data_IF_871518901404
#
_entry.id   IF_871518901404
#
_cell.length_a   1.000
_cell.length_b   1.000
_cell.length_c   1.000
_cell.angle_alpha   90.00
_cell.angle_beta   90.00
_cell.angle_gamma   90.00
#
_symmetry.space_group_name_H-M   'P 1'
#
loop_
_entity.id
_entity.type
_entity.pdbx_description
1 polymer ?
#
# COMPACT_ATOMS: atom_id res chain seq x y z
N UNK A 1 -23.97 31.79 40.33
CA UNK A 1 -22.65 31.32 40.88
C UNK A 1 -22.06 30.18 40.40
N UNK A 2 -22.34 29.56 42.19
CA UNK A 2 -21.84 27.99 41.99
C UNK A 2 -22.40 26.75 40.93
N UNK A 3 -24.06 26.85 41.29
CA UNK A 3 -24.50 26.24 40.23
C UNK A 3 -24.49 26.60 38.53
N UNK A 4 -24.21 27.59 38.33
CA UNK A 4 -23.95 27.66 36.90
C UNK A 4 -22.49 27.30 36.46
N UNK A 5 -21.25 27.43 37.55
CA UNK A 5 -20.08 26.80 36.78
C UNK A 5 -20.05 25.35 37.02
N UNK A 6 -20.68 24.79 37.46
CA UNK A 6 -20.92 23.18 37.40
C UNK A 6 -21.87 22.99 36.44
N UNK A 7 -23.32 23.53 36.05
CA UNK A 7 -23.43 23.38 35.24
C UNK A 7 -22.36 23.49 33.56
N UNK A 8 -22.03 24.70 33.44
CA UNK A 8 -20.72 24.96 32.20
C UNK A 8 -20.18 23.56 32.87
N UNK A 9 -19.17 23.19 33.92
CA UNK A 9 -18.12 22.10 34.19
C UNK A 9 -19.02 21.02 33.38
N UNK A 10 -20.42 20.24 33.15
CA UNK A 10 -21.02 19.59 33.17
C UNK A 10 -21.41 19.24 31.49
N UNK A 11 -21.37 20.85 31.28
CA UNK A 11 -21.48 20.89 29.38
C UNK A 11 -20.22 20.69 28.84
N UNK A 12 -19.21 21.00 29.45
CA UNK A 12 -17.73 20.66 29.02
C UNK A 12 -17.40 19.23 28.97
N UNK A 13 -18.15 18.32 30.16
CA UNK A 13 -17.32 17.07 30.31
C UNK A 13 -18.48 16.17 29.07
N UNK A 14 -19.94 16.97 28.77
CA UNK A 14 -20.56 16.26 27.74
C UNK A 14 -20.27 16.47 26.35
N UNK A 15 -18.94 17.62 26.47
CA UNK A 15 -18.96 18.20 25.53
C UNK A 15 -17.39 17.21 24.93
N UNK A 16 -16.70 17.09 25.76
CA UNK A 16 -15.65 15.94 25.60
C UNK A 16 -16.21 14.67 25.67
N UNK A 17 -17.08 14.35 25.78
CA UNK A 17 -17.47 12.92 25.66
C UNK A 17 -17.88 12.71 23.62
N UNK A 18 -18.47 13.73 23.18
CA UNK A 18 -18.85 13.78 22.09
C UNK A 18 -17.64 14.29 20.96
N UNK A 19 -16.63 15.12 21.12
CA UNK A 19 -15.60 15.05 20.67
C UNK A 19 -14.51 13.81 20.69
N UNK A 20 -14.64 13.34 21.62
CA UNK A 20 -13.44 11.97 21.92
C UNK A 20 -14.30 10.78 21.32
N UNK A 21 -15.54 10.53 21.54
CA UNK A 21 -16.37 9.66 20.46
C UNK A 21 -15.41 9.28 18.88
N UNK A 22 -14.48 8.91 19.27
CA UNK A 22 -14.25 7.78 18.33
C UNK A 22 -15.42 6.76 19.23
N UNK A 23 -16.24 6.19 17.54
CA UNK A 23 -17.55 5.57 18.05
C UNK A 23 -17.15 4.44 18.14
N UNK A 24 -17.79 3.76 19.31
CA UNK A 24 -17.49 2.36 19.56
C UNK A 24 -17.50 1.33 18.23
N UNK A 25 -18.33 1.50 17.71
CA UNK A 25 -18.52 0.94 16.71
C UNK A 25 -17.37 0.99 15.64
N UNK A 26 -16.71 2.29 15.44
CA UNK A 26 -15.26 2.30 14.64
C UNK A 26 -14.08 1.94 15.18
N UNK A 27 -14.10 1.82 17.02
CA UNK A 27 -13.25 0.89 17.65
C UNK A 27 -12.88 -0.02 17.29
N UNK A 28 -14.22 -0.82 17.45
CA UNK A 28 -14.81 -2.27 17.34
C UNK A 28 -14.31 -3.15 15.62
N UNK A 29 -14.64 -1.63 14.46
CA UNK A 29 -14.54 -1.95 13.91
C UNK A 29 -12.30 -2.08 13.44
N UNK A 30 -11.76 -1.09 13.56
CA UNK A 30 -10.75 -0.64 13.91
C UNK A 30 -9.82 -1.97 14.56
N UNK A 31 -10.11 -2.77 15.87
CA UNK A 31 -9.63 -3.83 16.01
C UNK A 31 -10.07 -4.87 15.26
N UNK A 32 -11.05 -5.20 14.78
CA UNK A 32 -11.22 -6.34 13.84
C UNK A 32 -10.49 -6.19 12.52
N UNK A 33 -9.85 -4.66 11.80
CA UNK A 33 -9.54 -4.67 11.18
C UNK A 33 -7.77 -5.11 11.03
N UNK A 34 -7.69 -4.52 12.64
CA UNK A 34 -5.94 -4.49 13.17
C UNK A 34 -6.00 -6.35 13.19
N UNK A 35 -6.98 -7.04 13.74
CA UNK A 35 -6.85 -8.55 13.91
C UNK A 35 -7.04 -9.52 12.39
N UNK A 36 -7.96 -8.80 11.57
CA UNK A 36 -7.06 -9.32 10.50
C UNK A 36 -5.64 -8.75 9.77
N UNK A 37 -5.56 -7.73 9.71
CA UNK A 37 -4.07 -7.06 9.20
C UNK A 37 -3.45 -8.51 10.16
N UNK A 38 -3.53 -8.59 11.19
CA UNK A 38 -2.46 -9.13 11.89
C UNK A 38 -2.83 -10.85 11.18
N UNK A 39 -3.59 -11.16 11.41
CA UNK A 39 -3.56 -12.60 11.20
C UNK A 39 -3.27 -12.91 9.66
N UNK A 40 -3.19 -11.47 8.34
CA UNK A 40 -2.48 -11.75 7.07
C UNK A 40 -1.09 -11.94 7.53
N UNK A 41 -0.63 -11.17 8.10
CA UNK A 41 0.90 -11.07 8.31
C UNK A 41 1.16 -12.19 8.93
N UNK A 42 0.72 -12.77 9.92
CA UNK A 42 0.99 -14.18 10.38
C UNK A 42 0.81 -15.29 9.55
N UNK A 43 -0.29 -15.26 8.68
CA UNK A 43 -0.02 -16.24 7.39
C UNK A 43 0.95 -16.05 6.14
N UNK A 44 1.65 -15.15 5.77
CA UNK A 44 2.30 -14.81 5.32
C UNK A 44 3.84 -15.30 5.62
N UNK A 45 3.81 -14.97 7.31
CA UNK A 45 4.74 -15.87 8.32
C UNK A 45 4.97 -17.59 8.46
N UNK A 46 3.43 -17.56 8.28
CA UNK A 46 3.22 -19.36 8.25
C UNK A 46 4.14 -19.77 6.65
N UNK A 47 3.26 -19.18 6.04
CA UNK A 47 3.90 -19.50 4.30
C UNK A 47 5.05 -19.10 3.98
N UNK A 48 5.69 -18.54 4.88
CA UNK A 48 7.24 -18.43 5.37
C UNK A 48 7.46 -19.25 6.08
N UNK A 49 7.08 -20.46 6.52
CA UNK A 49 7.74 -21.53 7.70
C UNK A 49 8.97 -22.06 7.05
N UNK A 50 9.58 -21.32 6.55
CA UNK A 50 11.11 -22.01 5.85
C UNK A 50 11.84 -20.43 6.26
N UNK A 51 13.44 -20.52 6.90
CA UNK A 51 13.83 -19.36 6.94
C UNK A 51 15.04 -19.17 5.41
N UNK A 52 14.76 -20.46 4.61
CA UNK A 52 15.24 -19.56 2.99
C UNK A 52 14.00 -19.72 2.42
N UNK A 53 12.91 -19.40 2.47
CA UNK A 53 12.24 -18.69 1.76
C UNK A 53 11.77 -17.62 2.23
N UNK A 54 12.14 -17.11 3.72
CA UNK A 54 11.73 -15.67 3.72
C UNK A 54 12.71 -15.02 3.65
N UNK A 55 13.88 -15.46 3.51
CA UNK A 55 15.23 -14.72 2.79
C UNK A 55 14.77 -14.85 1.33
N UNK A 56 14.22 -15.70 0.54
CA UNK A 56 14.37 -15.53 -0.70
C UNK A 56 12.94 -14.20 -0.79
N UNK A 57 12.18 -14.64 -0.29
CA UNK A 57 10.94 -13.21 -0.40
C UNK A 57 11.38 -11.88 0.01
N UNK A 58 12.62 -11.72 0.70
CA UNK A 58 13.12 -10.67 1.72
C UNK A 58 14.19 -10.02 0.29
N UNK A 59 14.80 -10.86 -0.14
CA UNK A 59 15.64 -10.65 -1.55
C UNK A 59 15.02 -10.12 -2.83
N UNK A 60 13.74 -11.25 -2.90
CA UNK A 60 13.40 -10.81 -4.10
C UNK A 60 12.50 -9.16 -4.47
N UNK A 61 11.97 -9.26 -3.05
CA UNK A 61 11.23 -7.93 -2.39
C UNK A 61 12.29 -6.45 -2.93
N UNK A 62 13.84 -6.85 -2.28
CA UNK A 62 14.65 -5.98 -2.35
C UNK A 62 15.45 -5.55 -4.19
N UNK A 63 15.04 -6.78 -4.26
CA UNK A 63 15.51 -6.66 -6.06
C UNK A 63 14.25 -5.96 -6.85
N UNK A 64 13.13 -6.04 -6.40
CA UNK A 64 11.78 -5.42 -7.23
C UNK A 64 11.84 -4.05 -6.76
N UNK A 65 12.27 -3.22 -5.77
CA UNK A 65 12.43 -2.58 -5.41
C UNK A 65 13.45 -1.64 -5.81
N UNK A 66 14.44 -2.09 -5.97
CA UNK A 66 15.45 -1.62 -6.79
C UNK A 66 15.41 -1.37 -8.21
N UNK A 67 14.82 -2.62 -8.87
CA UNK A 67 14.43 -2.37 -10.22
C UNK A 67 13.00 -0.99 -10.13
N UNK A 68 12.48 -1.01 -9.51
CA UNK A 68 11.61 -0.26 -9.45
C UNK A 68 12.19 1.47 -9.39
N UNK A 69 12.80 1.88 -8.87
CA UNK A 69 14.16 2.69 -8.24
C UNK A 69 15.05 3.28 -9.72
N UNK A 70 15.32 2.33 -10.50
CA UNK A 70 16.28 2.46 -11.45
C UNK A 70 15.13 2.67 -12.54
N UNK A 71 14.03 2.13 -12.70
CA UNK A 71 12.92 2.96 -13.59
C UNK A 71 12.40 3.93 -13.46
N UNK A 72 12.30 4.74 -12.18
CA UNK A 72 12.13 5.96 -11.97
C UNK A 72 13.35 6.80 -11.90
N UNK A 73 14.47 6.21 -11.72
CA UNK A 73 15.59 7.31 -11.85
C UNK A 73 15.86 7.59 -13.73
N UNK A 74 15.73 6.40 -14.29
CA UNK A 74 15.88 6.12 -15.63
C UNK A 74 14.72 7.72 -16.50
N UNK A 75 13.90 7.25 -15.90
CA UNK A 75 12.56 8.44 -16.55
C UNK A 75 12.80 10.19 -15.98
N UNK A 76 12.87 10.27 -14.34
CA UNK A 76 14.14 11.23 -14.48
C UNK A 76 15.03 11.77 -15.03
N UNK A 77 15.84 10.84 -15.39
CA UNK A 77 16.89 11.16 -16.28
C UNK A 77 16.83 11.83 -17.74
N UNK A 78 15.57 11.03 -18.20
CA UNK A 78 14.95 11.46 -19.55
C UNK A 78 14.09 12.83 -19.32
N UNK A 79 13.37 13.04 -18.60
CA UNK A 79 12.74 14.30 -17.29
C UNK A 79 13.65 15.52 -18.07
N UNK A 80 15.05 15.14 -17.12
CA UNK A 80 15.96 16.37 -17.23
C UNK A 80 16.77 16.54 -18.18
N UNK A 81 17.38 15.14 -19.06
CA UNK A 81 18.29 16.10 -20.45
C UNK A 81 17.08 15.72 -21.13
N UNK A 82 16.62 17.44 -21.77
CA UNK A 82 15.65 17.26 -23.00
C UNK A 82 16.70 16.70 -24.16
N UNK A 83 16.89 15.70 -24.38
CA UNK A 83 17.77 14.42 -25.69
C UNK A 83 15.77 13.91 -25.79
N UNK A 84 16.02 14.52 -27.29
CA UNK A 84 15.22 13.75 -28.60
C UNK A 84 15.00 12.60 -28.78
N UNK A 85 15.69 11.00 -28.12
CA UNK A 85 15.71 10.37 -27.89
C UNK A 85 14.14 10.09 -27.57
N UNK A 86 13.52 8.92 -28.36
CA UNK A 86 12.30 8.33 -27.81
C UNK A 86 12.75 7.05 -27.09
N UNK A 87 12.89 7.25 -25.79
CA UNK A 87 12.87 6.38 -25.08
C UNK A 87 11.51 4.97 -24.40
N UNK A 88 11.74 4.24 -25.21
CA UNK A 88 10.97 2.77 -25.05
C UNK A 88 11.16 2.21 -24.36
N UNK A 89 10.17 1.84 -23.35
CA UNK A 89 10.27 1.18 -21.98
C UNK A 89 9.09 -0.07 -22.59
N UNK A 90 9.80 -0.95 -22.84
CA UNK A 90 9.38 -2.66 -22.96
C UNK A 90 8.32 -2.83 -21.83
N UNK A 91 7.46 -3.80 -22.28
CA UNK A 91 6.88 -5.04 -21.08
C UNK A 91 7.93 -5.22 -20.07
N UNK A 92 9.29 -5.93 -20.33
CA UNK A 92 10.17 -6.80 -19.42
C UNK A 92 11.01 -5.33 -19.18
N UNK A 93 10.92 -4.64 -19.30
CA UNK A 93 11.62 -3.43 -18.48
C UNK A 93 10.65 -2.51 -17.33
N UNK A 94 9.87 -3.42 -17.41
CA UNK A 94 8.79 -2.78 -16.30
C UNK A 94 8.85 -4.22 -14.97
N UNK A 95 9.34 -3.48 -13.90
CA UNK A 95 9.71 -4.61 -12.67
C UNK A 95 7.94 -4.84 -12.13
N UNK A 96 7.31 -5.87 -12.55
CA UNK A 96 6.25 -6.42 -12.06
C UNK A 96 6.44 -7.42 -10.69
N UNK A 97 5.51 -6.84 -9.65
CA UNK A 97 5.42 -7.70 -8.45
C UNK A 97 5.65 -9.00 -8.88
N UNK A 98 6.42 -10.41 -7.92
CA UNK A 98 6.80 -11.51 -8.28
C UNK A 98 5.63 -12.38 -8.12
N UNK A 99 4.80 -11.93 -6.85
CA UNK A 99 3.07 -12.39 -6.64
C UNK A 99 2.21 -11.24 -6.24
N UNK A 100 1.07 -10.87 -7.47
CA UNK A 100 0.55 -9.85 -7.40
C UNK A 100 -0.49 -10.20 -5.62
N UNK A 101 -1.08 -11.45 -5.51
CA UNK A 101 -1.77 -11.93 -4.31
C UNK A 101 -0.96 -11.41 -3.05
N UNK A 102 0.03 -11.83 -2.76
CA UNK A 102 1.09 -11.59 -1.77
C UNK A 102 1.78 -9.84 -1.97
N UNK A 103 2.08 -9.10 -2.68
CA UNK A 103 2.43 -7.73 -3.16
C UNK A 103 1.92 -7.37 -1.92
N UNK A 104 1.26 -6.78 -1.42
CA UNK A 104 0.54 -5.79 -0.20
C UNK A 104 1.20 -6.20 0.82
N UNK A 105 0.61 -7.62 1.37
CA UNK A 105 1.63 -8.53 2.53
C UNK A 105 2.91 -8.16 2.52
N UNK A 106 3.72 -8.16 1.48
CA UNK A 106 5.21 -8.45 1.46
C UNK A 106 5.67 -6.16 1.66
N UNK A 107 5.19 -5.89 1.14
CA UNK A 107 5.31 -4.35 1.22
C UNK A 107 4.50 -3.88 2.83
N UNK A 108 3.55 -4.40 3.22
CA UNK A 108 3.39 -3.80 4.66
C UNK A 108 4.28 -4.68 6.01
N UNK A 109 5.07 -6.00 5.64
CA UNK A 109 6.11 -6.52 6.19
C UNK A 109 6.75 -5.45 6.37
N UNK A 110 7.61 -4.91 4.99
CA UNK A 110 8.57 -4.26 4.93
C UNK A 110 8.14 -2.78 5.80
N UNK A 111 6.95 -2.35 5.69
CA UNK A 111 6.63 -0.47 6.32
C UNK A 111 7.02 -0.87 7.25
N UNK A 112 6.67 -2.37 8.60
CA UNK A 112 6.65 -2.51 10.02
C UNK A 112 7.82 -2.90 10.37
N UNK A 113 8.79 -3.52 9.62
CA UNK A 113 10.06 -3.89 9.14
C UNK A 113 11.13 -2.15 9.81
N UNK A 114 10.56 -1.33 9.03
CA UNK A 114 11.28 0.17 8.91
C UNK A 114 10.54 0.72 10.05
N UNK A 115 9.49 0.60 10.40
CA UNK A 115 8.98 1.47 11.87
C UNK A 115 8.30 0.21 12.67
N UNK A 116 9.27 -0.33 13.80
CA UNK A 116 8.48 -1.45 14.40
C UNK A 116 7.54 -1.30 15.33
N UNK A 117 7.08 0.51 15.56
CA UNK A 117 6.17 1.08 16.33
C UNK A 117 4.84 1.01 15.59
N UNK A 118 4.80 1.01 14.18
CA UNK A 118 3.41 0.96 13.51
C UNK A 118 2.86 -0.60 13.38
N UNK A 119 1.23 -0.29 13.77
CA UNK A 119 0.27 -1.43 14.01
C UNK A 119 0.40 -2.46 12.36
N UNK A 120 0.42 -3.27 12.24
CA UNK A 120 0.09 -4.21 11.17
C UNK A 120 -1.06 -3.74 10.35
N UNK A 121 -2.01 -2.85 10.79
CA UNK A 121 -3.55 -1.97 9.90
C UNK A 121 -2.59 -0.63 9.11
N UNK A 122 -1.99 -0.04 10.30
CA UNK A 122 -1.00 0.92 9.89
C UNK A 122 -0.38 0.70 8.70
N UNK A 123 0.54 -0.33 8.29
CA UNK A 123 1.57 -0.80 7.95
C UNK A 123 0.51 -1.20 6.69
N UNK A 124 -0.05 -1.90 6.46
CA UNK A 124 -0.86 -2.31 5.04
C UNK A 124 -1.65 -1.18 4.49
N UNK A 125 -1.97 0.23 5.53
CA UNK A 125 -2.80 0.80 4.96
C UNK A 125 -1.71 1.65 3.97
N UNK A 126 -0.22 2.24 4.55
CA UNK A 126 0.87 2.74 3.64
C UNK A 126 1.18 2.00 2.64
N UNK A 127 1.60 0.78 2.89
CA UNK A 127 1.37 -0.24 2.11
C UNK A 127 0.66 -0.29 0.50
N UNK A 128 -0.63 0.05 0.99
CA UNK A 128 -2.16 -0.19 0.11
C UNK A 128 -1.93 1.68 -0.73
N UNK A 129 -1.74 2.53 -0.07
CA UNK A 129 -1.51 3.60 -0.73
C UNK A 129 -0.53 4.14 -1.42
N UNK A 130 0.98 3.12 -0.86
CA UNK A 130 1.90 3.19 -2.36
C UNK A 130 1.77 2.09 -3.50
N UNK A 131 1.55 1.19 -3.18
CA UNK A 131 0.61 0.33 -3.94
C UNK A 131 -0.15 0.92 -5.20
N UNK A 132 -1.07 1.19 -4.92
CA UNK A 132 -2.26 2.14 -5.50
C UNK A 132 -1.00 3.20 -6.42
N UNK A 133 -0.76 3.99 -5.50
CA UNK A 133 -0.40 4.99 -6.37
C UNK A 133 1.02 4.73 -7.62
N UNK A 134 1.34 3.68 -7.27
CA UNK A 134 2.24 2.54 -8.23
C UNK A 134 1.57 1.83 -9.25
N UNK A 135 0.79 1.49 -9.39
CA UNK A 135 -0.50 0.16 -10.22
C UNK A 135 -1.37 0.98 -10.57
N UNK A 136 -1.73 2.16 -10.09
CA UNK A 136 -3.10 2.47 -10.75
C UNK A 136 -2.88 3.15 -11.93
N UNK A 137 -4.12 2.05 -12.76
CA UNK A 137 -4.11 2.25 -14.53
C UNK A 137 -3.80 4.02 -14.87
N UNK A 138 -4.81 4.53 -14.70
CA UNK A 138 -4.38 6.35 -14.69
C UNK A 138 -2.98 6.78 -14.66
N UNK A 139 -2.28 6.37 -12.91
CA UNK A 139 -1.16 7.32 -12.47
C UNK A 139 -0.31 6.45 -13.34
N UNK A 140 -0.01 4.94 -13.45
CA UNK A 140 0.74 4.67 -14.41
C UNK A 140 1.03 5.08 -15.71
N UNK A 141 -0.27 5.28 -16.32
CA UNK A 141 -0.54 5.76 -17.66
C UNK A 141 0.21 7.23 -18.30
N UNK A 142 -0.50 7.94 -16.87
CA UNK A 142 0.60 9.63 -16.69
C UNK A 142 1.97 9.45 -16.49
N UNK A 143 2.22 8.59 -15.42
CA UNK A 143 3.87 8.72 -15.60
C UNK A 143 4.52 8.27 -17.01
N UNK A 144 4.35 6.70 -17.56
CA UNK A 144 4.85 5.83 -17.92
C UNK A 144 4.54 5.72 -19.57
N UNK A 145 2.98 6.20 -19.55
CA UNK A 145 2.26 6.06 -21.11
C UNK A 145 2.94 6.73 -22.38
N UNK A 146 3.91 7.97 -22.53
CA UNK A 146 4.28 8.63 -23.02
C UNK A 146 5.40 7.48 -23.66
N UNK A 147 6.38 6.83 -22.86
CA UNK A 147 7.46 6.17 -22.97
C UNK A 147 7.00 4.21 -22.87
N UNK A 148 6.45 4.16 -23.11
CA UNK A 148 5.58 3.25 -23.32
C UNK A 148 5.69 2.51 -25.11
N UNK A 149 6.31 1.35 -25.40
CA UNK A 149 6.21 0.70 -26.49
C UNK A 149 4.99 0.81 -26.90
N UNK A 150 4.25 1.03 -28.18
CA UNK A 150 2.82 1.28 -28.88
C UNK A 150 2.67 -0.73 -29.09
N UNK A 151 3.46 -1.17 -28.81
CA UNK A 151 3.40 -2.78 -28.84
C UNK A 151 2.92 -3.50 -27.88
N UNK A 152 3.39 -2.84 -27.35
CA UNK A 152 3.67 -3.50 -25.33
C UNK A 152 2.72 -2.55 -24.60
N UNK A 153 1.97 -1.17 -25.08
CA UNK A 153 1.22 -0.87 -24.24
C UNK A 153 -0.04 -1.45 -24.03
N UNK A 154 -0.56 -1.88 -24.82
CA UNK A 154 -2.08 -2.99 -24.39
C UNK A 154 -2.12 -3.85 -23.21
N UNK A 155 -0.61 -4.55 -24.00
CA UNK A 155 -0.39 -5.80 -22.59
C UNK A 155 -0.16 -5.29 -21.25
N UNK A 156 1.00 -3.95 -21.19
CA UNK A 156 0.77 -3.13 -19.87
C UNK A 156 -0.37 -2.85 -19.33
N UNK A 157 -1.13 -2.71 -20.07
CA UNK A 157 -2.16 -1.61 -19.44
C UNK A 157 -3.13 -2.59 -18.70
N UNK A 158 -3.09 -3.84 -19.34
CA UNK A 158 -3.90 -5.05 -19.05
C UNK A 158 -3.22 -5.43 -17.91
N UNK A 159 -2.08 -5.99 -17.72
CA UNK A 159 -0.92 -6.01 -16.60
C UNK A 159 -1.23 -5.13 -15.46
N UNK A 160 -1.31 -4.23 -15.76
CA UNK A 160 -1.22 -2.72 -14.79
C UNK A 160 -2.84 -2.96 -14.18
N UNK A 161 -3.53 -2.97 -15.14
CA UNK A 161 -4.98 -3.33 -14.18
C UNK A 161 -5.08 -4.46 -13.63
N UNK A 162 -4.43 -5.96 -13.47
CA UNK A 162 -4.49 -6.86 -13.00
C UNK A 162 -4.24 -6.89 -11.80
N UNK A 163 -2.96 -6.11 -11.56
CA UNK A 163 -2.40 -5.72 -10.20
C UNK A 163 -2.99 -4.97 -9.60
N UNK A 164 -3.47 -3.86 -10.34
CA UNK A 164 -4.15 -2.82 -9.22
C UNK A 164 -5.85 -3.35 -8.78
N UNK A 165 -6.50 -4.35 -9.26
CA UNK A 165 -7.25 -5.33 -9.20
C UNK A 165 -6.80 -6.02 -7.48
N UNK A 166 -5.75 -6.95 -7.95
CA UNK A 166 -4.91 -7.70 -7.03
C UNK A 166 -4.78 -6.71 -5.45
N UNK A 167 -4.15 -5.44 -5.92
CA UNK A 167 -4.23 -5.02 -4.58
C UNK A 167 -5.90 -4.42 -4.10
N UNK A 168 -6.26 -3.91 -4.64
CA UNK A 168 -7.62 -3.63 -4.41
C UNK A 168 -8.36 -5.32 -3.57
N UNK A 169 -8.41 -5.72 -3.89
CA UNK A 169 -8.89 -7.17 -3.84
C UNK A 169 -8.25 -7.58 -2.31
N UNK A 170 -6.95 -7.36 -2.01
CA UNK A 170 -5.80 -7.74 -0.65
C UNK A 170 -6.87 -6.94 0.37
N UNK A 171 -6.77 -5.56 -0.46
CA UNK A 171 -7.08 -4.31 0.80
C UNK A 171 -8.53 -4.36 0.66
N UNK A 172 -9.43 -5.16 -0.27
CA UNK A 172 -10.94 -5.24 0.33
C UNK A 172 -10.93 -6.27 1.20
N UNK A 173 -10.21 -7.42 1.74
CA UNK A 173 -10.46 -8.42 2.45
C UNK A 173 -9.74 -8.32 4.02
N UNK A 174 -9.23 -7.17 4.20
CA UNK A 174 -8.60 -6.59 5.13
C UNK A 174 -9.81 -5.73 5.77
N UNK A 175 -10.55 -4.96 5.03
CA UNK A 175 -11.43 -4.33 5.14
C UNK A 175 -13.11 -4.83 5.40
N UNK A 176 -12.92 -5.88 4.82
CA UNK A 176 -14.15 -6.61 4.76
C UNK A 176 -14.95 -6.87 5.99
N UNK A 177 -14.29 -6.67 7.05
CA UNK A 177 -14.99 -7.05 8.43
C UNK A 177 -15.07 -5.38 9.01
N UNK A 178 -14.89 -4.31 8.52
CA UNK A 178 -16.01 -3.13 8.62
C UNK A 178 -17.03 -3.68 9.16
N UNK A 179 -18.15 -3.33 9.56
CA UNK A 179 -19.88 -3.67 9.58
C UNK A 179 -20.06 -2.28 9.51
#
# INVERSE_FOLDING_TARGET
MEAEMEEIKRRLTEMDTIDNAYSSRQLEAEEIAERAAAAMADALDAQIGDDDKAYVLLHLWSEYESSWLTLEKRIAETLTNRCDETMFIHAHDIPWPPDEESMLAQMAAMEQWNDTKTTALAAYKRAFRKASLRWHPDKFAAKFGKYLDPKDADQVQERVRGVSQAINDAWSEINRYQP
#
